data_IF_345914141708
#
_entry.id   IF_345914141708
#
_cell.length_a   1.000
_cell.length_b   1.000
_cell.length_c   1.000
_cell.angle_alpha   90.00
_cell.angle_beta   90.00
_cell.angle_gamma   90.00
#
_symmetry.space_group_name_H-M   'P 1'
#
loop_
_entity.id
_entity.type
_entity.pdbx_description
1 polymer ?
#
# COMPACT_ATOMS: atom_id res chain seq x y z
N UNK A 1 -6.86 15.01 19.33
CA UNK A 1 -8.47 14.27 18.64
C UNK A 1 -7.92 12.56 18.16
N UNK A 2 -8.53 11.53 18.94
CA UNK A 2 -8.41 10.09 18.89
C UNK A 2 -8.02 9.69 17.29
N UNK A 3 -9.11 10.60 16.17
CA UNK A 3 -9.16 10.14 14.93
C UNK A 3 -7.90 10.01 14.22
N UNK A 4 -7.40 11.07 15.03
CA UNK A 4 -6.32 11.71 13.88
C UNK A 4 -4.88 10.94 14.38
N UNK A 5 -5.01 10.61 15.56
CA UNK A 5 -3.51 9.68 15.87
C UNK A 5 -3.56 8.20 15.19
N UNK A 6 -4.97 7.78 14.72
CA UNK A 6 -5.20 6.43 14.26
C UNK A 6 -4.94 6.94 12.45
N UNK A 7 -5.22 7.58 11.99
CA UNK A 7 -4.61 8.16 10.81
C UNK A 7 -3.26 8.91 10.69
N UNK A 8 -2.70 8.92 11.66
CA UNK A 8 -0.95 8.93 11.52
C UNK A 8 -0.27 7.75 11.86
N UNK A 9 -1.04 6.47 12.17
CA UNK A 9 -0.97 5.50 12.38
C UNK A 9 -0.97 4.52 11.02
N UNK A 10 -1.56 4.59 10.19
CA UNK A 10 -2.39 4.59 8.81
C UNK A 10 -0.85 5.41 7.75
N UNK A 11 -0.71 6.44 8.05
CA UNK A 11 0.17 7.68 7.22
C UNK A 11 1.40 6.56 7.37
N UNK A 12 2.02 6.22 8.61
CA UNK A 12 3.10 5.40 8.93
C UNK A 12 3.31 4.34 7.95
N UNK A 13 2.11 3.70 8.19
CA UNK A 13 2.43 2.27 7.54
C UNK A 13 2.77 2.18 6.19
N UNK A 14 1.81 3.38 5.45
CA UNK A 14 1.73 3.73 3.82
C UNK A 14 2.85 4.13 3.39
N UNK A 15 3.69 5.23 4.26
CA UNK A 15 5.40 5.51 3.68
C UNK A 15 6.22 4.42 4.36
N UNK A 16 5.93 3.29 4.95
CA UNK A 16 6.48 2.07 5.45
C UNK A 16 7.68 1.89 6.46
N UNK A 17 7.36 3.06 7.37
CA UNK A 17 7.63 3.68 9.05
C UNK A 17 6.89 2.78 9.92
N UNK A 18 7.08 1.02 9.55
CA UNK A 18 6.27 0.14 9.88
C UNK A 18 6.52 -0.08 11.53
N UNK A 19 7.87 -0.42 11.92
CA UNK A 19 7.72 0.09 13.49
C UNK A 19 7.73 1.07 14.20
N UNK A 20 7.46 2.47 13.88
CA UNK A 20 7.22 3.52 14.30
C UNK A 20 5.39 3.35 14.04
N UNK A 21 4.50 3.23 13.27
CA UNK A 21 3.68 2.47 12.96
C UNK A 21 3.04 1.68 14.32
N UNK A 22 3.25 0.20 14.14
CA UNK A 22 3.42 0.04 15.20
C UNK A 22 3.41 0.16 16.42
N UNK A 23 4.20 1.04 17.48
CA UNK A 23 4.70 1.26 18.45
C UNK A 23 3.49 2.36 18.80
N UNK A 24 3.50 3.11 17.76
CA UNK A 24 2.29 4.51 18.03
C UNK A 24 0.35 3.33 18.32
N UNK A 25 0.72 2.51 16.83
CA UNK A 25 -0.79 1.82 17.21
C UNK A 25 -0.72 0.86 18.82
N UNK A 26 -0.02 0.33 19.31
CA UNK A 26 0.03 -0.21 20.68
C UNK A 26 -0.10 0.63 21.80
N UNK A 27 0.39 2.00 21.03
CA UNK A 27 0.31 3.10 22.23
C UNK A 27 -0.84 3.34 22.38
N UNK A 28 -1.61 3.59 21.33
CA UNK A 28 -3.31 3.57 21.09
C UNK A 28 -4.08 2.65 21.58
N UNK A 29 -3.82 1.81 21.50
CA UNK A 29 -4.71 0.59 22.17
C UNK A 29 -4.59 0.77 23.64
N UNK A 30 -3.56 0.74 24.11
CA UNK A 30 -3.43 1.41 25.75
C UNK A 30 -4.33 2.30 26.16
N UNK A 31 -5.30 3.05 25.58
CA UNK A 31 -5.99 4.19 26.14
C UNK A 31 -7.42 3.34 25.86
N UNK A 32 -7.36 2.63 25.52
CA UNK A 32 -8.93 1.65 24.93
C UNK A 32 -9.63 1.32 26.65
N UNK A 33 -10.98 2.05 26.47
CA UNK A 33 -11.58 1.57 27.91
C UNK A 33 -11.88 0.28 28.17
N UNK A 34 -12.25 -0.19 29.28
CA UNK A 34 -12.11 -1.65 29.24
C UNK A 34 -12.80 -2.42 28.82
N UNK A 35 -14.42 -1.78 27.56
CA UNK A 35 -14.91 -2.30 26.74
C UNK A 35 -14.20 -1.92 25.32
N UNK A 36 -13.32 -1.73 25.33
CA UNK A 36 -12.44 -1.55 23.92
C UNK A 36 -13.02 -0.74 23.29
N UNK A 37 -13.46 0.57 23.64
CA UNK A 37 -14.28 1.86 23.13
C UNK A 37 -13.40 2.92 23.61
N UNK A 38 -13.51 4.03 22.38
CA UNK A 38 -12.55 5.42 22.14
C UNK A 38 -13.51 6.48 22.08
N UNK A 39 -13.27 7.52 22.93
CA UNK A 39 -13.77 8.86 23.01
C UNK A 39 -13.27 9.72 21.73
N UNK A 40 -13.73 10.55 21.74
CA UNK A 40 -13.09 11.91 20.46
C UNK A 40 -11.99 12.19 20.66
N UNK A 41 -11.51 12.67 22.01
CA UNK A 41 -9.71 13.08 22.58
C UNK A 41 -9.54 11.84 23.70
N UNK A 42 -8.41 11.65 23.73
CA UNK A 42 -8.07 11.47 25.01
C UNK A 42 -7.15 12.16 25.32
N UNK A 43 -7.03 12.89 26.86
CA UNK A 43 -6.13 13.75 27.43
C UNK A 43 -4.50 12.54 27.34
N UNK A 44 -3.39 13.20 26.89
CA UNK A 44 -2.01 12.64 26.53
C UNK A 44 -1.53 11.82 28.03
N UNK A 45 -1.79 13.12 29.20
CA UNK A 45 -0.92 12.56 30.35
C UNK A 45 -1.59 11.83 31.21
N UNK A 46 -3.18 11.69 31.58
CA UNK A 46 -3.88 10.65 32.26
C UNK A 46 -4.79 9.87 31.75
N UNK A 47 -4.58 9.36 30.00
CA UNK A 47 -5.28 8.71 29.70
C UNK A 47 -6.92 8.89 29.76
N UNK A 48 -7.53 9.81 29.83
CA UNK A 48 -8.38 10.13 30.76
C UNK A 48 -9.50 10.55 29.17
N UNK A 49 -10.83 9.94 28.58
CA UNK A 49 -11.62 10.01 27.33
C UNK A 49 -12.12 11.31 27.24
N UNK A 50 -12.40 11.89 26.59
CA UNK A 50 -12.74 13.37 26.84
C UNK A 50 -13.65 13.49 25.36
N UNK A 51 -14.86 14.36 25.31
CA UNK A 51 -15.77 14.40 24.24
C UNK A 51 -16.79 13.27 23.67
N UNK A 52 -17.44 13.07 22.62
CA UNK A 52 -18.04 12.22 22.39
C UNK A 52 -17.67 10.69 22.21
N UNK A 53 -18.19 9.88 23.46
CA UNK A 53 -18.02 8.57 23.75
C UNK A 53 -19.16 7.53 23.77
N UNK A 54 -19.38 6.18 23.02
CA UNK A 54 -17.94 6.27 21.74
C UNK A 54 -18.25 6.84 21.27
N UNK A 55 -17.18 7.31 19.99
CA UNK A 55 -16.86 7.57 18.81
C UNK A 55 -16.77 6.93 17.82
N UNK A 56 -17.78 6.86 16.85
CA UNK A 56 -17.57 5.99 15.39
C UNK A 56 -16.38 6.18 14.64
N UNK A 57 -16.34 7.22 14.48
CA UNK A 57 -15.21 7.85 13.57
C UNK A 57 -13.99 7.12 14.16
N UNK A 58 -13.28 7.24 15.49
CA UNK A 58 -12.27 7.23 16.08
C UNK A 58 -12.09 5.21 15.75
N UNK A 59 -13.08 4.62 16.07
CA UNK A 59 -13.47 3.35 15.49
C UNK A 59 -13.15 2.97 14.08
N UNK A 60 -13.58 3.71 12.90
CA UNK A 60 -13.26 3.35 11.91
C UNK A 60 -11.91 3.85 11.57
N UNK A 61 -11.12 4.69 12.01
CA UNK A 61 -9.93 5.05 12.24
C UNK A 61 -8.80 4.28 12.65
N UNK A 62 -9.09 3.58 13.47
CA UNK A 62 -8.15 2.34 14.55
C UNK A 62 -8.51 1.03 12.84
N UNK A 63 -9.71 0.60 13.28
CA UNK A 63 -9.58 -0.56 11.75
C UNK A 63 -8.78 0.02 10.50
N UNK A 64 -9.17 0.98 9.88
CA UNK A 64 -8.14 1.47 9.45
C UNK A 64 -6.62 1.13 9.42
N UNK A 65 -6.12 1.93 10.54
CA UNK A 65 -5.13 1.77 10.96
C UNK A 65 -4.42 0.27 11.13
N UNK A 66 -4.96 -0.38 11.92
CA UNK A 66 -4.57 -1.94 12.00
C UNK A 66 -4.61 -2.53 10.23
N UNK A 67 -5.61 -2.41 9.65
CA UNK A 67 -5.45 -2.83 8.03
C UNK A 67 -4.62 -2.57 7.35
N UNK A 68 -3.59 -1.50 8.11
CA UNK A 68 -2.44 -0.49 6.96
C UNK A 68 -1.75 -1.09 7.82
N UNK A 69 -1.45 -1.89 8.76
CA UNK A 69 -0.06 -2.50 9.53
C UNK A 69 -0.12 -3.79 9.23
N UNK A 70 -1.68 -4.57 8.36
CA UNK A 70 -1.31 -5.65 8.87
C UNK A 70 -0.88 -6.27 6.74
N UNK A 71 -1.10 -5.25 6.32
CA UNK A 71 -1.17 -5.24 4.55
C UNK A 71 0.42 -5.12 4.21
N UNK A 72 0.59 -4.20 4.93
CA UNK A 72 2.37 -3.92 5.34
C UNK A 72 3.10 -4.90 5.90
N UNK A 73 3.01 -5.54 6.48
CA UNK A 73 3.49 -7.06 7.54
C UNK A 73 3.36 -7.60 6.09
N UNK A 74 2.18 -8.48 5.72
CA UNK A 74 2.08 -9.31 4.57
C UNK A 74 3.31 -9.18 3.54
N UNK A 75 3.14 -8.18 2.56
CA UNK A 75 3.90 -7.21 1.67
C UNK A 75 5.10 -7.40 2.03
N UNK A 76 6.00 -7.55 3.10
CA UNK A 76 7.12 -7.66 4.06
C UNK A 76 7.56 -8.79 3.94
N UNK A 77 6.37 -10.08 4.38
CA UNK A 77 6.61 -11.59 4.45
C UNK A 77 6.63 -11.90 2.99
N UNK A 78 6.04 -11.70 2.37
CA UNK A 78 6.51 -12.59 0.63
C UNK A 78 7.02 -12.24 -0.38
N UNK A 79 8.11 -11.03 0.19
CA UNK A 79 9.69 -10.88 -0.15
C UNK A 79 9.10 -10.11 -1.43
N UNK A 80 10.01 -9.53 -2.39
CA UNK A 80 9.80 -8.87 -3.54
C UNK A 80 9.43 -9.96 -4.27
N UNK A 81 7.91 -10.11 -4.95
CA UNK A 81 7.74 -10.95 -5.63
C UNK A 81 8.49 -9.84 -6.66
N UNK A 82 9.43 -11.07 -7.51
CA UNK A 82 10.13 -10.89 -8.75
C UNK A 82 9.16 -10.69 -9.78
N UNK A 83 9.10 -9.51 -10.52
CA UNK A 83 8.35 -8.53 -11.47
C UNK A 83 8.37 -9.25 -12.44
N UNK A 84 8.06 -11.02 -12.43
CA UNK A 84 7.81 -11.69 -13.82
C UNK A 84 7.08 -11.81 -14.74
N UNK A 85 6.39 -11.68 -14.17
CA UNK A 85 4.87 -11.55 -14.59
C UNK A 85 4.47 -10.17 -14.78
N UNK A 86 4.44 -8.83 -15.18
CA UNK A 86 4.01 -8.01 -14.82
C UNK A 86 3.10 -6.89 -16.02
N UNK A 87 3.77 -7.21 -17.46
CA UNK A 87 3.28 -6.45 -18.53
C UNK A 87 1.51 -6.53 -18.78
N UNK A 88 1.82 -8.13 -18.62
CA UNK A 88 0.36 -8.15 -19.12
C UNK A 88 -1.02 -7.87 -18.02
N UNK A 89 -0.84 -7.97 -16.58
CA UNK A 89 -1.51 -7.84 -16.01
C UNK A 89 -2.23 -6.78 -15.82
N UNK A 90 -1.15 -5.45 -15.86
CA UNK A 90 -1.56 -4.34 -16.13
C UNK A 90 -2.53 -3.62 -16.72
N UNK A 91 -2.00 -4.40 -18.00
CA UNK A 91 -2.43 -3.74 -19.48
C UNK A 91 -4.44 -4.78 -19.85
N UNK A 92 -4.43 -5.83 -19.20
CA UNK A 92 -5.81 -6.24 -18.77
C UNK A 92 -6.52 -5.43 -18.12
N UNK A 93 -5.88 -4.82 -16.99
CA UNK A 93 -6.53 -4.16 -16.24
C UNK A 93 -7.40 -2.58 -16.55
N UNK A 94 -6.35 -2.14 -16.94
CA UNK A 94 -6.40 -0.57 -17.47
C UNK A 94 -7.03 -0.97 -18.89
N UNK A 95 -7.29 -2.00 -19.50
CA UNK A 95 -7.74 -1.81 -21.48
C UNK A 95 -6.86 -1.92 -21.99
N UNK A 96 -5.68 -1.33 -21.58
CA UNK A 96 -4.57 -1.42 -22.59
C UNK A 96 -4.35 -2.35 -23.53
N UNK A 97 -4.19 -2.78 -25.01
CA UNK A 97 -4.14 -3.93 -25.89
C UNK A 97 -3.01 -3.48 -26.09
N UNK A 98 -2.20 -4.37 -25.75
CA UNK A 98 -0.90 -4.53 -26.03
C UNK A 98 -0.70 -4.95 -27.62
N UNK A 99 -0.23 -4.58 -28.57
CA UNK A 99 0.17 -5.09 -30.40
C UNK A 99 1.32 -5.60 -30.01
N UNK A 100 1.54 -6.84 -30.01
CA UNK A 100 2.80 -7.86 -30.13
C UNK A 100 4.09 -7.26 -30.58
N UNK A 101 4.99 -6.84 -30.35
CA UNK A 101 6.22 -6.30 -30.70
C UNK A 101 6.90 -6.86 -31.99
N UNK A 102 6.21 -7.62 -33.04
CA UNK A 102 6.42 -8.81 -33.70
C UNK A 102 6.11 -7.97 -34.80
N UNK A 103 6.52 -7.22 -35.21
CA UNK A 103 6.73 -7.15 -36.99
C UNK A 103 7.70 -5.90 -37.33
N UNK A 104 9.04 -6.14 -36.48
CA UNK A 104 10.21 -5.12 -37.27
C UNK A 104 10.71 -6.03 -38.47
N UNK A 105 10.72 -5.10 -39.62
CA UNK A 105 11.32 -6.51 -40.97
C UNK A 105 12.68 -5.89 -40.50
N UNK A 106 13.72 -6.55 -40.38
CA UNK A 106 15.32 -6.44 -40.57
C UNK A 106 15.19 -5.76 -41.85
N UNK A 107 16.24 -4.86 -41.38
CA UNK A 107 16.86 -4.04 -42.64
C UNK A 107 18.07 -4.37 -43.35
N UNK A 108 17.97 -5.94 -44.14
CA UNK A 108 19.55 -6.41 -43.79
C UNK A 108 19.35 -7.82 -45.25
N UNK A 109 18.62 -7.97 -46.51
CA UNK A 109 18.54 -8.80 -47.12
C UNK A 109 18.35 -8.23 -48.47
N UNK A 110 19.23 -8.53 -49.27
CA UNK A 110 19.34 -7.94 -50.63
C UNK A 110 20.75 -6.75 -50.86
N UNK A 111 21.94 -7.28 -50.72
CA UNK A 111 22.25 -6.37 -51.64
C UNK A 111 23.97 -7.83 -52.11
N UNK A 112 23.48 -8.47 -52.75
CA UNK A 112 24.81 -9.22 -53.80
C UNK A 112 24.14 -10.13 -54.15
N UNK A 113 23.75 -9.76 -55.56
CA UNK A 113 23.89 -10.60 -56.93
C UNK A 113 23.65 -9.72 -57.85
N UNK A 114 24.70 -9.19 -58.41
CA UNK A 114 25.21 -8.74 -59.95
C UNK A 114 26.50 -9.51 -60.50
N UNK A 115 25.84 -10.56 -60.68
CA UNK A 115 26.98 -11.04 -61.90
C UNK A 115 27.30 -10.49 -62.97
N UNK A 116 28.42 -10.12 -63.39
CA UNK A 116 28.96 -9.90 -64.93
C UNK A 116 29.52 -10.41 -65.77
N UNK A 117 28.90 -10.70 -66.70
CA UNK A 117 29.67 -11.21 -67.81
C UNK A 117 29.98 -10.36 -68.53
N UNK A 118 31.30 -10.60 -68.82
CA UNK A 118 31.79 -10.08 -70.33
C UNK A 118 33.70 -10.62 -70.27
#
# INVERSE_FOLDING_TARGET
>A
FTICSFWLVSALAEIGELDRARTLCEKLLSYASPLLLYAEEIQPHSGRHLGNFPQAFAHLALINAVMHIIRADQSLSEGPEILTEAPGRLAVQFGLELEPADAAPHPNASADDVGGDA
#
